data_IF_490163387341
#
_entry.id   IF_490163387341
#
_cell.length_a   1.000
_cell.length_b   1.000
_cell.length_c   1.000
_cell.angle_alpha   90.00
_cell.angle_beta   90.00
_cell.angle_gamma   90.00
#
_symmetry.space_group_name_H-M   'P 1'
#
loop_
_entity.id
_entity.type
_entity.pdbx_description
1 polymer ?
#
# COMPACT_ATOMS: atom_id res chain seq x y z
N UNK A 1 -17.93 1.79 3.84
CA UNK A 1 -17.40 2.51 3.74
C UNK A 1 -16.01 2.28 5.10
N UNK A 2 -15.11 2.01 4.24
CA UNK A 2 -13.59 1.51 5.15
C UNK A 2 -13.10 2.94 6.12
N UNK A 3 -13.04 4.08 4.94
CA UNK A 3 -12.41 5.19 5.55
C UNK A 3 -13.56 6.10 5.54
N UNK A 4 -13.75 7.11 6.83
CA UNK A 4 -15.26 8.27 6.94
C UNK A 4 -13.82 9.39 7.27
N UNK A 5 -14.97 10.26 7.13
CA UNK A 5 -14.31 11.90 7.03
C UNK A 5 -13.05 12.01 5.95
N UNK A 6 -13.26 13.38 6.25
CA UNK A 6 -12.15 14.39 5.27
C UNK A 6 -10.51 14.09 5.41
N UNK A 7 -10.54 12.93 4.71
CA UNK A 7 -9.28 12.46 4.24
C UNK A 7 -8.23 13.10 3.16
N UNK A 8 -7.38 13.98 2.80
CA UNK A 8 -6.47 13.90 1.62
C UNK A 8 -5.97 13.16 0.55
N UNK A 9 -6.29 11.46 1.34
CA UNK A 9 -5.75 10.57 0.20
C UNK A 9 -7.11 9.62 0.20
N UNK A 10 -8.02 9.94 0.54
CA UNK A 10 -9.15 9.05 0.02
C UNK A 10 -10.11 10.03 -0.90
N UNK A 11 -10.36 9.49 -1.70
CA UNK A 11 -11.53 9.53 -2.79
C UNK A 11 -12.56 10.10 -2.53
N UNK A 12 -13.93 10.95 -2.91
CA UNK A 12 -15.18 11.34 -3.12
C UNK A 12 -15.72 9.39 -2.72
N UNK A 13 -15.60 8.61 -3.33
CA UNK A 13 -16.25 7.04 -3.26
C UNK A 13 -15.95 6.88 -1.82
N UNK A 14 -14.98 7.39 -1.11
CA UNK A 14 -14.70 6.46 0.08
C UNK A 14 -13.35 5.62 -0.21
N UNK A 15 -12.73 5.31 -0.78
CA UNK A 15 -11.61 4.52 -1.73
C UNK A 15 -10.57 5.42 -1.36
N UNK A 16 -9.03 4.82 -1.13
CA UNK A 16 -7.92 5.18 -1.79
C UNK A 16 -7.43 5.73 -2.79
N UNK A 17 -7.01 6.90 -2.87
CA UNK A 17 -6.42 7.25 -4.02
C UNK A 17 -4.92 6.03 -4.72
N UNK A 18 -5.33 5.68 -5.49
CA UNK A 18 -4.05 5.09 -5.97
C UNK A 18 -3.69 5.26 -7.96
N UNK A 19 -2.76 4.06 -8.09
CA UNK A 19 -2.44 4.55 -9.09
C UNK A 19 -2.66 3.88 -10.59
N UNK A 20 -3.48 3.04 -10.23
CA UNK A 20 -4.10 2.10 -11.04
C UNK A 20 -6.05 3.23 -11.15
N UNK A 21 -6.48 3.74 -10.42
CA UNK A 21 -7.63 4.32 -10.89
C UNK A 21 -8.81 3.86 -10.14
N UNK A 22 -8.46 2.95 -9.34
CA UNK A 22 -9.53 1.78 -8.87
C UNK A 22 -10.38 2.50 -7.91
N UNK A 23 -11.84 2.66 -8.12
CA UNK A 23 -12.60 3.12 -7.12
C UNK A 23 -13.64 2.22 -6.63
N UNK A 24 -13.43 1.07 -6.61
CA UNK A 24 -13.81 -0.13 -6.02
C UNK A 24 -13.28 -0.69 -5.00
N UNK A 25 -13.68 -0.88 -3.85
CA UNK A 25 -13.07 -1.07 -2.63
C UNK A 25 -12.72 -2.27 -2.50
N UNK A 26 -13.31 -3.75 -2.82
CA UNK A 26 -13.10 -4.64 -3.15
C UNK A 26 -11.95 -5.02 -3.95
N UNK A 27 -11.95 -4.44 -5.11
CA UNK A 27 -11.33 -4.80 -6.31
C UNK A 27 -9.69 -3.96 -5.94
N UNK A 28 -9.68 -2.73 -4.94
CA UNK A 28 -8.34 -2.43 -4.73
C UNK A 28 -7.90 -3.16 -3.63
N UNK A 29 -8.72 -3.87 -2.49
CA UNK A 29 -8.33 -5.08 -1.66
C UNK A 29 -7.31 -5.99 -2.21
N UNK A 30 -8.04 -6.67 -3.44
CA UNK A 30 -7.39 -7.59 -4.00
C UNK A 30 -6.02 -7.13 -4.89
N UNK A 31 -6.37 -6.36 -5.40
CA UNK A 31 -4.81 -5.36 -6.38
C UNK A 31 -3.51 -5.64 -5.56
N UNK A 32 -4.19 -4.78 -4.50
CA UNK A 32 -2.65 -4.32 -2.99
C UNK A 32 -2.46 -5.21 -2.89
N UNK A 33 -3.13 -6.77 -2.45
CA UNK A 33 -3.14 -7.99 -1.51
C UNK A 33 -1.65 -8.40 -2.02
N UNK A 34 -2.18 -8.64 -4.06
CA UNK A 34 -1.79 -9.41 -5.04
C UNK A 34 0.08 -9.08 -4.95
N UNK A 35 0.27 -7.13 -5.08
CA UNK A 35 1.36 -6.51 -5.28
C UNK A 35 1.79 -6.90 -3.94
N UNK A 36 1.39 -6.59 -3.02
CA UNK A 36 2.28 -6.88 -1.94
C UNK A 36 3.56 -8.57 -1.40
N UNK A 37 1.57 -9.15 -1.65
CA UNK A 37 2.70 -10.52 -1.34
C UNK A 37 3.48 -11.19 -2.19
N UNK A 38 3.69 -10.64 -3.93
CA UNK A 38 4.95 -10.42 -4.17
C UNK A 38 5.92 -10.07 -3.86
N UNK A 39 5.78 -8.65 -3.86
CA UNK A 39 7.03 -7.83 -2.99
C UNK A 39 7.64 -8.18 -1.98
N UNK A 40 6.86 -8.92 -1.53
CA UNK A 40 7.25 -9.83 0.27
C UNK A 40 8.53 -10.98 0.05
N UNK A 41 7.52 -11.70 -1.55
CA UNK A 41 8.67 -12.64 -1.60
C UNK A 41 9.68 -12.36 -2.31
N UNK A 42 9.91 -11.19 -2.80
CA UNK A 42 10.89 -10.64 -3.10
C UNK A 42 12.14 -9.93 -2.09
N UNK A 43 11.02 -9.48 -1.01
CA UNK A 43 12.14 -8.98 -0.08
C UNK A 43 12.26 -9.98 1.11
N UNK A 44 12.26 -11.45 0.90
CA UNK A 44 12.47 -12.46 1.55
C UNK A 44 14.10 -13.12 1.46
N UNK A 45 14.35 -12.80 -0.35
CA UNK A 45 15.32 -13.00 -0.81
C UNK A 45 16.33 -11.70 -1.29
N UNK A 46 16.13 -10.92 -1.02
CA UNK A 46 16.56 -9.11 -1.50
C UNK A 46 15.84 -8.35 -0.38
N UNK A 47 16.03 -8.83 0.93
CA UNK A 47 16.49 -8.02 2.11
C UNK A 47 16.49 -6.60 2.07
N UNK A 48 15.55 -5.51 2.25
CA UNK A 48 16.48 -4.29 2.18
C UNK A 48 16.79 -4.20 3.56
N UNK A 49 18.58 -3.77 3.65
CA UNK A 49 19.32 -3.46 4.63
C UNK A 49 18.83 -1.79 5.05
N UNK A 50 19.04 -2.40 6.66
CA UNK A 50 18.63 -0.94 6.91
C UNK A 50 18.74 -0.82 9.30
N UNK A 51 18.78 0.04 10.09
CA UNK A 51 19.14 0.01 11.14
C UNK A 51 17.44 -0.22 11.91
N UNK A 52 16.69 -0.56 11.39
CA UNK A 52 15.52 -0.34 12.22
C UNK A 52 14.77 1.03 12.82
N UNK A 53 14.99 1.82 12.17
CA UNK A 53 14.53 3.06 12.09
C UNK A 53 13.78 3.55 11.54
N UNK A 54 12.89 4.47 11.50
CA UNK A 54 11.88 5.21 10.74
C UNK A 54 12.30 5.19 9.38
N UNK A 55 13.38 5.75 8.99
CA UNK A 55 14.01 5.47 7.37
C UNK A 55 14.00 4.28 6.88
N UNK A 56 13.88 3.12 7.81
CA UNK A 56 14.18 1.63 7.07
C UNK A 56 12.88 1.13 6.78
N UNK A 57 11.98 1.57 7.72
CA UNK A 57 10.28 1.32 7.37
C UNK A 57 9.89 2.08 6.04
N UNK A 58 10.22 3.19 6.30
CA UNK A 58 9.84 4.24 4.84
C UNK A 58 10.10 3.30 3.69
N UNK A 59 11.24 3.31 3.75
CA UNK A 59 11.78 2.65 2.50
C UNK A 59 11.26 0.92 2.19
N UNK A 60 10.87 -0.18 3.41
CA UNK A 60 9.91 -0.97 2.99
C UNK A 60 8.52 -0.56 2.37
N UNK A 61 8.33 0.13 2.97
CA UNK A 61 6.83 0.54 2.79
C UNK A 61 6.59 1.36 1.31
N UNK A 62 8.01 1.86 0.75
CA UNK A 62 7.88 2.27 -0.74
C UNK A 62 8.30 1.34 -1.68
N UNK A 63 9.06 0.40 -1.23
CA UNK A 63 9.66 -0.72 -2.12
C UNK A 63 8.42 -1.85 -2.80
#
# INVERSE_FOLDING_TARGET
MKYTGFDFHVDENGVLKNYFGIKDQDKLEQVERDIVSYKESILKDNQIRGKFDLKHLQNIHKY
#
